data_IF_018991686497
#
_entry.id   IF_018991686497
#
_cell.length_a   1.000
_cell.length_b   1.000
_cell.length_c   1.000
_cell.angle_alpha   90.00
_cell.angle_beta   90.00
_cell.angle_gamma   90.00
#
_symmetry.space_group_name_H-M   'P 1'
#
loop_
_entity.id
_entity.type
_entity.pdbx_description
1 polymer ?
#
# COMPACT_ATOMS: atom_id res chain seq x y z
N UNK A 1 -38.61 -6.65 7.49
CA UNK A 1 -37.01 -6.76 6.48
C UNK A 1 -36.69 -5.03 7.03
N UNK A 2 -35.82 -5.08 7.74
CA UNK A 2 -34.31 -4.32 7.74
C UNK A 2 -33.54 -4.04 7.07
N UNK A 3 -34.08 -3.19 6.32
CA UNK A 3 -33.21 -2.42 5.08
C UNK A 3 -31.61 -1.77 5.68
N UNK A 4 -30.73 -2.70 5.52
CA UNK A 4 -29.44 -2.41 5.59
C UNK A 4 -29.11 -1.49 5.37
N UNK A 5 -28.35 -0.40 6.06
CA UNK A 5 -28.09 1.18 5.45
C UNK A 5 -26.79 0.62 5.36
N UNK A 6 -26.50 0.08 3.76
CA UNK A 6 -25.15 0.84 3.02
C UNK A 6 -24.48 1.63 3.00
N UNK A 7 -23.45 1.56 4.36
CA UNK A 7 -22.75 3.01 3.64
C UNK A 7 -22.30 3.04 2.17
N UNK A 8 -22.66 3.83 1.53
CA UNK A 8 -22.03 4.39 -0.04
C UNK A 8 -20.73 3.97 -0.02
N UNK A 9 -19.88 3.69 0.88
CA UNK A 9 -18.39 3.07 0.70
C UNK A 9 -18.29 1.60 0.56
N UNK A 10 -19.06 0.98 0.31
CA UNK A 10 -18.96 -0.52 1.08
C UNK A 10 -18.35 -1.07 -0.77
N UNK A 11 -17.27 -1.83 -0.31
CA UNK A 11 -17.03 -2.53 -1.78
C UNK A 11 -17.15 -4.08 -1.11
N UNK A 12 -17.91 -4.61 -2.16
CA UNK A 12 -18.02 -6.44 -2.58
C UNK A 12 -16.38 -7.09 -2.63
N UNK A 13 -16.50 -7.70 -1.64
CA UNK A 13 -15.13 -8.16 -1.71
C UNK A 13 -14.68 -9.55 -2.83
N UNK A 14 -14.05 -9.54 -3.56
CA UNK A 14 -13.88 -10.40 -4.86
C UNK A 14 -11.95 -10.89 -4.72
N UNK A 15 -12.32 -11.89 -4.22
CA UNK A 15 -10.56 -12.42 -4.18
C UNK A 15 -10.64 -13.71 -5.15
N UNK A 16 -9.53 -13.56 -5.59
CA UNK A 16 -8.68 -14.32 -6.79
C UNK A 16 -7.95 -15.34 -6.01
N UNK A 17 -8.01 -15.91 -6.15
CA UNK A 17 -6.71 -17.17 -5.66
C UNK A 17 -6.06 -17.51 -6.66
N UNK A 18 -4.67 -18.15 -7.39
CA UNK A 18 -3.92 -18.51 -7.70
C UNK A 18 -3.26 -20.09 -6.93
N UNK A 19 -3.95 -21.00 -7.00
CA UNK A 19 -3.08 -21.92 -6.60
C UNK A 19 -1.63 -22.75 -7.95
N UNK A 20 -0.72 -23.23 -6.88
CA UNK A 20 0.67 -24.15 -7.63
C UNK A 20 0.19 -24.17 -8.72
N UNK A 21 0.95 -24.73 -10.00
CA UNK A 21 0.95 -24.79 -11.30
C UNK A 21 0.66 -26.78 -11.01
N UNK A 22 -0.35 -27.46 -11.52
CA UNK A 22 -0.92 -28.69 -11.50
C UNK A 22 -0.90 -28.97 -12.84
N UNK A 23 0.07 -30.40 -13.07
CA UNK A 23 0.00 -30.65 -14.39
C UNK A 23 -1.15 -31.69 -15.05
N UNK A 24 -2.07 -31.81 -14.41
CA UNK A 24 -3.62 -32.28 -14.71
C UNK A 24 -4.34 -31.71 -15.04
N UNK A 25 -4.07 -30.20 -14.66
CA UNK A 25 -4.76 -29.29 -15.17
C UNK A 25 -4.54 -28.24 -16.48
N UNK A 26 -3.02 -28.83 -16.49
CA UNK A 26 -2.14 -28.03 -17.76
C UNK A 26 -2.01 -26.92 -17.40
N UNK A 27 -2.36 -26.33 -15.86
CA UNK A 27 -2.11 -25.03 -15.91
C UNK A 27 -2.22 -24.54 -13.78
N UNK A 28 -2.37 -23.55 -14.06
CA UNK A 28 -2.86 -23.20 -12.37
C UNK A 28 -4.40 -23.08 -12.42
N UNK A 29 -4.69 -23.82 -11.04
CA UNK A 29 -6.10 -24.02 -11.14
C UNK A 29 -6.41 -22.24 -10.06
N UNK A 30 -7.78 -21.79 -10.36
CA UNK A 30 -7.77 -20.59 -10.10
C UNK A 30 -9.44 -20.60 -9.37
N UNK A 31 -9.70 -19.93 -8.24
CA UNK A 31 -10.66 -19.88 -7.39
C UNK A 31 -11.09 -18.26 -7.39
N UNK A 32 -12.47 -17.99 -7.88
CA UNK A 32 -13.24 -16.86 -7.11
C UNK A 32 -14.10 -17.30 -6.10
N UNK A 33 -13.49 -16.20 -5.12
CA UNK A 33 -14.93 -16.00 -3.91
C UNK A 33 -15.37 -14.43 -3.83
N UNK A 34 -16.79 -14.35 -3.89
CA UNK A 34 -17.35 -12.82 -3.96
C UNK A 34 -18.17 -12.85 -2.34
N UNK A 35 -18.08 -12.03 -2.05
CA UNK A 35 -18.18 -11.18 -0.73
C UNK A 35 -17.97 -12.32 0.63
N UNK A 36 -16.92 -13.31 -0.05
CA UNK A 36 -16.79 -14.10 1.51
C UNK A 36 -17.66 -15.05 1.52
N UNK A 37 -18.62 -15.33 0.64
CA UNK A 37 -19.36 -16.27 0.89
C UNK A 37 -19.66 -17.32 -0.51
N UNK A 38 -19.80 -16.36 -1.56
CA UNK A 38 -20.19 -17.11 -2.69
C UNK A 38 -19.04 -17.33 -3.18
N UNK A 39 -18.65 -19.05 -3.69
CA UNK A 39 -17.96 -19.26 -4.15
C UNK A 39 -18.00 -19.84 -5.90
N UNK A 40 -17.15 -19.81 -6.70
CA UNK A 40 -17.27 -20.61 -8.01
C UNK A 40 -16.76 -21.19 -7.99
N UNK A 41 -17.07 -22.31 -9.37
CA UNK A 41 -16.30 -23.80 -9.55
C UNK A 41 -15.19 -23.08 -9.81
N UNK A 42 -13.82 -24.08 -9.62
CA UNK A 42 -12.42 -23.62 -10.18
C UNK A 42 -12.41 -23.66 -11.57
N UNK A 43 -11.82 -22.57 -11.82
CA UNK A 43 -11.10 -22.63 -13.35
C UNK A 43 -9.60 -22.16 -13.81
N UNK A 44 -8.68 -22.26 -14.76
CA UNK A 44 -7.40 -22.54 -14.33
C UNK A 44 -7.23 -21.39 -15.27
N UNK A 45 -5.54 -20.63 -14.95
CA UNK A 45 -5.06 -19.89 -15.82
C UNK A 45 -3.56 -21.05 -16.64
N UNK A 46 -3.73 -21.05 -18.11
CA UNK A 46 -2.52 -21.58 -18.53
C UNK A 46 -1.45 -21.72 -18.42
N UNK A 47 -0.21 -22.93 -17.93
CA UNK A 47 1.15 -22.29 -17.89
C UNK A 47 1.90 -21.46 -18.69
N UNK A 48 0.99 -21.30 -20.19
CA UNK A 48 1.64 -20.50 -21.13
C UNK A 48 2.10 -18.77 -20.48
N UNK A 49 1.28 -18.85 -19.59
CA UNK A 49 1.19 -16.90 -19.16
C UNK A 49 2.99 -16.90 -18.77
N UNK A 50 3.80 -18.29 -18.62
CA UNK A 50 5.14 -18.14 -18.10
C UNK A 50 5.65 -18.68 -19.49
N UNK A 51 6.97 -17.85 -19.78
CA UNK A 51 7.88 -16.82 -18.96
C UNK A 51 6.66 -15.34 -19.54
N UNK A 52 6.67 -14.43 -18.67
CA UNK A 52 5.86 -12.98 -19.27
C UNK A 52 7.38 -12.36 -20.08
N UNK A 53 6.96 -11.94 -21.44
CA UNK A 53 7.44 -10.91 -21.96
C UNK A 53 6.18 -9.85 -22.53
N UNK A 54 6.74 -8.88 -21.67
CA UNK A 54 6.32 -7.33 -21.89
C UNK A 54 6.21 -6.99 -23.42
N UNK A 55 5.26 -6.09 -23.81
CA UNK A 55 5.08 -5.86 -25.37
C UNK A 55 5.92 -4.42 -25.52
N UNK A 56 6.05 -4.09 -24.09
CA UNK A 56 6.49 -2.50 -23.67
C UNK A 56 5.07 -1.27 -23.61
N UNK A 57 4.27 -1.79 -23.88
CA UNK A 57 3.03 -0.91 -24.07
C UNK A 57 2.27 -1.51 -22.91
N UNK A 58 1.91 -1.05 -21.49
CA UNK A 58 1.40 -0.86 -20.48
C UNK A 58 -0.37 -1.51 -20.78
N UNK A 59 -0.79 -0.72 -21.31
CA UNK A 59 -2.07 -1.20 -21.88
C UNK A 59 -2.48 -2.67 -22.47
N UNK A 60 -1.54 -2.77 -23.76
CA UNK A 60 -1.57 -4.43 -24.02
C UNK A 60 -0.86 -5.04 -23.31
N UNK A 61 -0.34 -5.12 -22.47
CA UNK A 61 0.11 -6.33 -21.74
C UNK A 61 -0.91 -6.52 -20.83
N UNK A 62 -1.30 -4.90 -19.87
CA UNK A 62 -2.65 -5.29 -19.26
C UNK A 62 -3.92 -5.59 -19.39
N UNK A 63 -3.64 -5.83 -20.78
CA UNK A 63 -5.79 -6.44 -21.43
C UNK A 63 -5.05 -7.90 -21.85
N UNK A 64 -4.04 -8.16 -22.09
CA UNK A 64 -3.32 -9.29 -22.81
C UNK A 64 -3.60 -10.18 -21.17
N UNK A 65 -2.91 -9.57 -19.77
CA UNK A 65 -2.76 -10.35 -18.32
C UNK A 65 -4.45 -10.42 -18.10
N UNK A 66 -5.15 -10.01 -18.57
CA UNK A 66 -6.75 -9.54 -18.33
C UNK A 66 -7.18 -11.04 -18.94
N UNK A 67 -7.40 -11.31 -20.23
CA UNK A 67 -7.69 -12.26 -21.33
C UNK A 67 -7.08 -13.58 -21.04
N UNK A 68 -5.74 -13.15 -20.48
CA UNK A 68 -5.27 -14.55 -20.36
C UNK A 68 -5.52 -14.83 -18.71
N UNK A 69 -5.75 -14.43 -17.89
CA UNK A 69 -6.29 -14.99 -16.67
C UNK A 69 -7.75 -15.04 -16.72
N UNK A 70 -8.82 -14.56 -17.35
CA UNK A 70 -10.28 -15.21 -18.15
C UNK A 70 -10.41 -16.20 -19.09
N UNK A 71 -9.37 -16.41 -19.85
CA UNK A 71 -9.33 -17.30 -20.55
C UNK A 71 -10.36 -18.74 -20.12
N UNK A 72 -10.59 -19.34 -19.48
CA UNK A 72 -11.56 -19.97 -18.71
C UNK A 72 -12.79 -19.63 -18.78
N UNK A 73 -14.02 -20.37 -19.53
CA UNK A 73 -15.22 -20.04 -19.35
C UNK A 73 -15.97 -19.97 -17.81
N UNK A 74 -15.37 -20.52 -16.75
CA UNK A 74 -15.99 -20.41 -15.22
C UNK A 74 -15.42 -19.18 -14.68
N UNK A 75 -13.61 -19.01 -15.38
CA UNK A 75 -13.30 -17.66 -14.47
C UNK A 75 -13.90 -16.53 -15.17
N UNK A 76 -14.44 -16.68 -16.41
CA UNK A 76 -15.24 -15.37 -17.46
C UNK A 76 -16.42 -15.40 -16.50
N UNK A 77 -17.49 -16.21 -16.55
CA UNK A 77 -18.62 -16.37 -15.77
C UNK A 77 -18.71 -15.67 -14.55
N UNK A 78 -17.64 -16.48 -13.70
CA UNK A 78 -17.36 -15.62 -12.33
C UNK A 78 -17.03 -14.46 -12.08
N UNK A 79 -16.44 -13.73 -13.07
CA UNK A 79 -16.01 -12.00 -13.36
C UNK A 79 -17.15 -11.19 -13.70
N UNK A 80 -18.06 -11.99 -14.57
CA UNK A 80 -19.25 -11.28 -15.26
C UNK A 80 -20.12 -11.04 -13.94
N UNK A 81 -20.42 -12.26 -12.88
CA UNK A 81 -21.79 -12.27 -12.05
C UNK A 81 -21.28 -11.22 -11.12
N UNK A 82 -19.30 -10.85 -10.96
CA UNK A 82 -19.16 -10.30 -9.89
C UNK A 82 -19.12 -8.72 -10.03
N UNK A 83 -19.54 -8.53 -11.31
CA UNK A 83 -19.84 -7.40 -12.08
C UNK A 83 -21.26 -6.72 -11.96
N UNK A 84 -22.35 -7.70 -11.71
CA UNK A 84 -23.75 -7.76 -11.84
C UNK A 84 -23.94 -7.90 -10.30
N UNK A 85 -23.44 -7.81 -9.42
CA UNK A 85 -23.44 -8.02 -7.83
C UNK A 85 -23.00 -6.46 -7.18
N UNK A 86 -22.19 -6.03 -8.03
CA UNK A 86 -21.76 -4.30 -7.63
C UNK A 86 -20.70 -3.89 -8.55
N UNK A 87 -20.66 -2.40 -8.93
CA UNK A 87 -19.75 -1.88 -9.34
C UNK A 87 -18.71 -1.86 -8.96
N UNK A 88 -18.57 -1.87 -7.46
CA UNK A 88 -17.81 -1.54 -6.51
C UNK A 88 -17.38 -2.60 -5.93
N UNK A 89 -15.87 -3.26 -6.26
CA UNK A 89 -15.21 -4.23 -5.90
C UNK A 89 -14.08 -4.37 -5.48
N UNK A 90 -13.36 -4.64 -3.87
CA UNK A 90 -12.43 -4.76 -3.28
C UNK A 90 -11.37 -6.36 -4.16
N UNK A 91 -11.07 -6.02 -4.95
CA UNK A 91 -10.24 -6.95 -5.77
C UNK A 91 -8.89 -7.47 -4.67
N UNK A 92 -8.76 -8.61 -4.15
CA UNK A 92 -7.73 -9.37 -3.49
C UNK A 92 -6.98 -10.19 -3.99
N UNK A 93 -5.91 -10.51 -4.93
CA UNK A 93 -4.89 -11.53 -5.63
C UNK A 93 -4.28 -12.08 -4.38
N UNK A 94 -4.74 -13.36 -4.60
CA UNK A 94 -4.17 -14.42 -3.55
C UNK A 94 -2.59 -14.81 -4.38
N UNK A 95 -1.83 -15.09 -4.01
CA UNK A 95 -1.01 -15.98 -5.23
C UNK A 95 -0.41 -16.80 -3.76
N UNK A 96 -0.97 -18.45 -4.39
CA UNK A 96 -0.57 -19.87 -3.49
C UNK A 96 1.18 -19.25 -3.31
N UNK A 97 1.78 -20.02 -1.93
CA UNK A 97 3.57 -20.01 -1.75
C UNK A 97 4.33 -20.80 -2.41
N UNK A 98 3.56 -21.45 -3.02
CA UNK A 98 4.22 -22.47 -4.27
C UNK A 98 3.65 -22.23 -5.41
N UNK A 99 3.04 -21.58 -5.51
CA UNK A 99 3.20 -20.45 -6.98
C UNK A 99 4.31 -19.27 -7.52
N UNK A 100 5.44 -19.23 -6.02
CA UNK A 100 5.84 -17.52 -6.18
C UNK A 100 6.61 -16.84 -6.98
N UNK A 101 6.41 -18.12 -8.78
CA UNK A 101 7.13 -17.71 -9.70
C UNK A 101 5.61 -16.36 -10.36
N UNK A 102 4.53 -16.72 -9.84
CA UNK A 102 3.41 -15.89 -10.77
C UNK A 102 3.58 -14.45 -9.78
N UNK A 103 4.16 -14.08 -8.85
CA UNK A 103 4.34 -12.93 -8.00
C UNK A 103 5.61 -12.10 -8.99
N UNK A 104 6.23 -12.17 -10.12
CA UNK A 104 6.24 -11.75 -11.01
C UNK A 104 5.92 -11.47 -11.75
N UNK A 105 5.03 -11.50 -12.69
CA UNK A 105 3.55 -10.93 -13.41
C UNK A 105 3.61 -9.80 -13.16
N UNK A 106 3.13 -8.50 -13.58
CA UNK A 106 2.73 -7.70 -13.20
C UNK A 106 1.12 -7.23 -13.35
N UNK A 107 0.95 -7.27 -12.04
CA UNK A 107 -0.88 -7.78 -12.19
C UNK A 107 -1.36 -6.51 -11.74
N UNK A 108 -0.58 -5.79 -11.60
CA UNK A 108 -1.21 -4.07 -11.65
C UNK A 108 -1.79 -3.58 -12.57
N UNK A 109 -1.44 -4.25 -13.23
CA UNK A 109 -1.45 -3.88 -15.22
C UNK A 109 -3.23 -3.97 -15.70
N UNK A 110 -3.77 -5.16 -14.77
CA UNK A 110 -4.59 -6.00 -14.72
C UNK A 110 -5.54 -4.56 -15.60
N UNK A 111 -6.09 -5.01 -16.79
CA UNK A 111 -6.75 -3.74 -17.53
C UNK A 111 -7.81 -4.67 -18.54
N UNK A 112 -9.15 -4.23 -18.30
CA UNK A 112 -10.30 -4.23 -18.80
C UNK A 112 -10.80 -3.54 -19.97
N UNK A 113 -11.13 -3.13 -21.23
CA UNK A 113 -10.72 -2.44 -22.21
C UNK A 113 -10.05 -1.31 -21.67
N UNK A 114 -10.63 -0.25 -21.64
CA UNK A 114 -9.83 0.89 -21.23
C UNK A 114 -9.30 1.27 -19.79
N UNK A 115 -9.69 0.42 -18.53
CA UNK A 115 -9.46 0.89 -17.24
C UNK A 115 -8.82 -0.54 -16.69
N UNK A 116 -8.13 0.02 -15.98
CA UNK A 116 -6.76 -0.10 -15.35
C UNK A 116 -7.30 -0.63 -14.17
N UNK A 117 -7.59 -1.55 -13.93
CA UNK A 117 -8.37 -1.80 -12.41
C UNK A 117 -7.78 -1.86 -11.03
N UNK A 118 -6.02 -1.69 -11.16
CA UNK A 118 -5.28 -1.09 -9.96
C UNK A 118 -5.27 0.33 -9.97
N UNK A 119 -6.04 1.58 -10.81
CA UNK A 119 -6.06 2.45 -10.73
C UNK A 119 -7.57 3.24 -11.16
N UNK A 120 -8.61 2.07 -10.65
CA UNK A 120 -9.68 2.86 -10.34
C UNK A 120 -10.47 3.36 -9.12
N UNK A 121 -10.88 3.66 -8.56
CA UNK A 121 -11.65 4.11 -7.55
C UNK A 121 -12.47 3.23 -6.90
N UNK A 122 -13.48 2.06 -8.40
CA UNK A 122 -14.59 1.49 -7.56
C UNK A 122 -14.12 -0.23 -7.76
N UNK A 123 -12.44 0.12 -7.83
CA UNK A 123 -11.89 -1.09 -8.22
C UNK A 123 -9.96 -1.46 -6.73
N UNK A 124 -10.73 -0.85 -5.71
CA UNK A 124 -8.98 -1.16 -4.75
C UNK A 124 -8.42 -2.38 -4.73
N UNK A 125 -7.18 -2.68 -5.66
CA UNK A 125 -6.59 -3.38 -5.45
C UNK A 125 -5.38 -4.04 -4.88
N UNK A 126 -4.85 -5.09 -4.07
CA UNK A 126 -3.76 -5.65 -3.63
C UNK A 126 -3.52 -7.40 -4.07
N UNK A 127 -2.44 -7.63 -3.46
CA UNK A 127 -1.38 -8.96 -3.19
C UNK A 127 -1.98 -9.18 -1.96
N UNK A 128 -2.98 -9.93 -2.27
CA UNK A 128 -3.41 -10.30 -0.67
C UNK A 128 -2.58 -11.81 0.14
N UNK A 129 -2.61 -11.96 1.23
CA UNK A 129 -1.58 -12.96 2.17
C UNK A 129 -2.14 -13.24 3.21
N UNK A 130 -3.09 -14.26 3.45
CA UNK A 130 -3.91 -14.45 4.31
C UNK A 130 -3.00 -15.21 5.48
N UNK A 131 -2.89 -14.55 7.35
CA UNK A 131 -2.41 -15.33 8.05
C UNK A 131 -3.29 -15.09 9.17
N UNK A 132 -2.94 -16.49 9.96
CA UNK A 132 -3.86 -16.78 11.13
C UNK A 132 -3.48 -15.97 12.39
N UNK A 133 -2.98 -14.45 12.24
CA UNK A 133 -2.71 -13.43 13.03
C UNK A 133 -4.09 -12.60 13.23
N UNK A 134 -4.40 -12.42 14.66
CA UNK A 134 -5.84 -11.18 15.66
C UNK A 134 -4.98 -9.95 14.57
N UNK A 135 -6.48 -9.42 14.13
CA UNK A 135 -6.33 -8.31 13.66
C UNK A 135 -6.18 -7.37 14.70
N UNK A 136 -5.19 -6.19 14.37
CA UNK A 136 -4.82 -5.20 15.33
C UNK A 136 -5.94 -4.41 14.92
N UNK A 137 -6.88 -3.86 15.26
CA UNK A 137 -7.25 -2.74 15.41
C UNK A 137 -6.65 -1.19 14.63
N UNK A 138 -7.36 -0.54 13.44
CA UNK A 138 -7.12 0.81 13.34
C UNK A 138 -6.42 1.14 14.44
N UNK A 139 -5.19 2.13 13.82
CA UNK A 139 -4.51 3.38 14.92
C UNK A 139 -5.89 4.15 15.14
N UNK A 140 -5.80 4.75 16.27
CA UNK A 140 -6.61 5.75 16.69
C UNK A 140 -5.66 6.91 16.84
N UNK A 141 -4.41 6.99 17.08
CA UNK A 141 -3.81 7.78 17.87
C UNK A 141 -3.18 8.64 16.50
N UNK A 142 -3.26 10.29 16.87
CA UNK A 142 -2.84 11.13 16.24
C UNK A 142 -1.50 11.77 17.01
N UNK A 143 -0.88 12.52 16.32
CA UNK A 143 -0.27 12.18 14.28
C UNK A 143 -0.15 11.08 14.77
N UNK A 144 -0.05 10.60 13.03
CA UNK A 144 -0.11 9.28 12.32
C UNK A 144 2.05 9.55 12.32
N UNK A 145 2.48 8.75 13.24
CA UNK A 145 3.83 8.69 12.94
C UNK A 145 4.92 8.15 11.98
N UNK A 146 5.79 8.81 11.18
CA UNK A 146 5.93 8.19 10.20
C UNK A 146 7.99 8.14 10.30
N UNK A 147 8.37 6.98 10.37
CA UNK A 147 10.06 6.91 10.36
C UNK A 147 10.45 7.03 9.05
N UNK A 148 11.40 7.70 8.29
CA UNK A 148 11.93 7.86 7.21
C UNK A 148 13.01 7.41 7.14
N UNK A 149 13.73 6.45 6.81
CA UNK A 149 15.24 5.98 6.47
C UNK A 149 15.51 6.19 4.93
N UNK A 150 16.61 7.27 5.13
CA UNK A 150 17.12 7.71 3.34
C UNK A 150 18.29 6.91 3.24
N UNK A 151 18.91 5.58 3.09
CA UNK A 151 20.53 4.82 2.87
C UNK A 151 20.66 5.19 1.79
N UNK A 152 22.14 6.07 1.67
CA UNK A 152 23.18 5.74 0.60
C UNK A 152 24.45 5.77 0.88
N UNK A 153 24.87 4.63 0.83
CA UNK A 153 26.25 4.07 1.10
C UNK A 153 26.93 4.63 0.22
N UNK A 154 28.46 5.06 0.66
CA UNK A 154 29.37 5.72 -0.25
C UNK A 154 29.79 4.52 -0.99
N UNK A 155 29.68 3.15 -0.75
CA UNK A 155 30.69 2.47 -1.43
C UNK A 155 29.18 1.79 -2.29
N UNK A 156 27.97 2.22 -2.74
CA UNK A 156 27.48 1.03 -3.35
C UNK A 156 27.60 1.07 -5.06
N UNK A 157 28.07 2.28 -5.34
CA UNK A 157 28.64 2.56 -6.87
C UNK A 157 29.94 1.57 -7.07
N UNK A 158 30.84 1.56 -6.42
CA UNK A 158 32.25 1.01 -6.63
C UNK A 158 32.09 -0.39 -6.63
N UNK A 159 31.13 -1.02 -5.54
CA UNK A 159 31.07 -2.42 -5.26
C UNK A 159 30.14 -3.14 -5.55
N UNK A 160 28.49 -2.19 -5.65
CA UNK A 160 27.62 -3.15 -6.57
C UNK A 160 27.15 -2.68 -7.78
N UNK A 161 27.29 -1.60 -8.39
CA UNK A 161 27.63 -0.79 -9.65
C UNK A 161 26.20 -0.18 -9.24
N UNK A 162 25.62 0.57 -8.37
CA UNK A 162 24.49 1.38 -7.60
C UNK A 162 24.54 2.93 -7.65
N UNK A 163 23.68 3.26 -8.12
CA UNK A 163 24.35 4.88 -8.30
C UNK A 163 23.90 5.32 -6.74
N UNK A 164 24.35 6.52 -6.62
CA UNK A 164 24.04 7.05 -5.21
C UNK A 164 22.35 7.75 -5.55
N UNK A 165 21.36 7.87 -4.02
CA UNK A 165 21.05 8.12 -4.03
C UNK A 165 20.91 9.91 -3.17
N UNK A 166 20.20 10.33 -4.01
CA UNK A 166 20.30 11.72 -4.04
C UNK A 166 19.67 12.22 -2.24
N UNK A 167 20.48 12.15 -1.20
CA UNK A 167 19.06 12.22 0.38
C UNK A 167 18.75 13.52 0.56
N UNK A 168 19.21 14.31 -0.20
CA UNK A 168 18.80 15.78 0.34
C UNK A 168 17.38 16.09 -0.91
N UNK A 169 17.84 15.47 -1.96
CA UNK A 169 16.36 15.57 -2.73
C UNK A 169 15.19 14.82 -2.54
N UNK A 170 15.46 13.32 -1.99
CA UNK A 170 14.57 12.91 -1.28
C UNK A 170 13.77 12.93 -0.10
N UNK A 171 14.62 14.16 0.58
CA UNK A 171 14.24 14.35 1.65
C UNK A 171 13.28 15.79 1.75
N UNK A 172 14.25 16.17 1.10
CA UNK A 172 13.30 17.69 0.45
C UNK A 172 11.89 16.82 0.02
N UNK A 173 11.33 16.33 -0.61
CA UNK A 173 10.45 15.80 -2.10
C UNK A 173 9.43 15.29 -0.54
N UNK A 174 10.05 14.31 0.42
CA UNK A 174 9.32 13.77 0.91
C UNK A 174 8.69 14.75 2.20
N UNK A 175 9.74 15.72 2.44
CA UNK A 175 8.90 16.77 3.56
C UNK A 175 7.99 17.53 3.04
N UNK A 176 8.02 17.73 1.55
CA UNK A 176 6.93 18.60 0.77
C UNK A 176 6.27 17.91 0.85
N UNK A 177 5.84 16.45 0.13
CA UNK A 177 5.27 15.40 0.10
C UNK A 177 4.14 15.48 1.76
N UNK A 178 4.84 15.46 2.74
CA UNK A 178 3.89 15.00 4.38
C UNK A 178 3.32 16.18 4.74
N UNK A 179 4.03 18.00 4.49
CA UNK A 179 3.61 18.87 4.76
C UNK A 179 2.44 18.81 4.27
N UNK A 180 1.76 18.67 2.86
CA UNK A 180 0.56 18.97 2.47
C UNK A 180 -0.52 18.22 3.34
N UNK A 181 -0.61 17.51 4.37
CA UNK A 181 -1.34 16.88 5.25
C UNK A 181 -1.14 17.78 6.70
N UNK A 182 -1.44 18.13 7.42
CA UNK A 182 -2.11 18.97 8.49
C UNK A 182 -0.40 18.01 9.69
N UNK A 183 0.03 18.61 10.11
CA UNK A 183 0.72 18.38 11.69
C UNK A 183 0.64 17.56 12.79
N UNK A 184 -0.94 18.05 12.91
CA UNK A 184 -1.50 17.17 13.53
C UNK A 184 -2.58 16.20 13.19
N UNK A 185 -2.41 15.78 11.75
CA UNK A 185 -2.47 14.48 11.44
C UNK A 185 -1.39 13.48 10.82
N UNK A 186 -0.01 14.19 10.57
CA UNK A 186 0.63 13.08 10.60
C UNK A 186 2.12 14.21 10.80
N UNK A 187 2.73 13.18 11.21
CA UNK A 187 4.66 13.94 12.09
C UNK A 187 5.47 12.70 11.56
N UNK A 188 6.54 13.36 10.25
CA UNK A 188 7.43 12.62 10.20
C UNK A 188 8.71 12.79 10.51
N UNK A 189 9.59 11.97 11.50
CA UNK A 189 10.68 11.65 11.30
C UNK A 189 11.70 11.60 10.83
N UNK A 190 12.79 12.27 10.19
CA UNK A 190 14.15 11.43 9.69
C UNK A 190 14.92 10.73 10.02
N UNK A 191 15.66 9.42 9.92
CA UNK A 191 16.56 9.02 10.49
C UNK A 191 17.82 9.81 10.14
N UNK A 192 18.80 9.90 11.29
CA UNK A 192 20.04 10.42 10.66
C UNK A 192 21.06 9.32 10.29
N UNK A 193 21.90 10.17 9.21
CA UNK A 193 22.99 9.17 8.84
C UNK A 193 23.76 8.89 9.62
N UNK A 194 24.94 8.39 9.56
CA UNK A 194 24.58 6.78 9.23
C UNK A 194 23.31 6.22 9.70
N UNK A 195 22.76 5.93 8.15
CA UNK A 195 21.38 4.45 8.33
C UNK A 195 21.91 3.36 9.10
N UNK A 196 22.09 3.03 9.45
CA UNK A 196 22.63 2.25 10.51
C UNK A 196 21.30 1.20 11.02
N UNK A 197 21.36 -0.53 10.78
CA UNK A 197 20.30 -1.08 10.95
C UNK A 197 20.37 -0.78 12.78
N UNK A 198 21.75 -0.76 13.66
CA UNK A 198 21.52 -0.36 14.75
C UNK A 198 20.10 0.80 15.49
N UNK A 199 20.93 1.99 14.82
CA UNK A 199 20.05 3.18 14.86
C UNK A 199 18.68 3.14 14.18
N UNK A 200 18.37 2.78 12.98
CA UNK A 200 17.28 2.20 13.05
C UNK A 200 15.91 1.69 13.97
N UNK A 201 16.58 0.36 14.10
CA UNK A 201 16.23 -0.37 16.00
C UNK A 201 15.82 0.56 17.00
N UNK A 202 17.09 1.47 17.25
CA UNK A 202 16.65 2.37 18.07
C UNK A 202 15.87 3.33 18.22
N UNK A 203 15.69 4.07 16.99
CA UNK A 203 15.03 4.84 16.48
C UNK A 203 13.05 4.25 16.75
N UNK A 204 13.18 3.28 15.91
CA UNK A 204 11.69 2.38 15.98
C UNK A 204 11.54 2.28 17.59
N UNK A 205 12.56 1.98 18.63
CA UNK A 205 12.35 1.65 20.32
C UNK A 205 11.84 2.63 21.20
N UNK A 206 12.74 3.97 20.65
CA UNK A 206 12.79 5.15 21.61
C UNK A 206 12.04 6.34 21.03
N UNK A 207 11.96 6.15 19.45
CA UNK A 207 11.63 7.64 19.08
C UNK A 207 12.83 8.12 18.64
N UNK A 208 12.43 8.76 18.14
CA UNK A 208 14.01 9.91 17.53
C UNK A 208 13.97 11.41 18.37
N UNK A 209 14.93 11.19 18.79
CA UNK A 209 15.14 13.07 19.30
C UNK A 209 14.69 12.69 20.83
N UNK A 210 14.09 11.56 21.19
CA UNK A 210 13.17 11.65 22.90
C UNK A 210 12.18 11.98 22.35
N UNK A 211 11.53 12.28 21.49
CA UNK A 211 10.21 11.77 20.82
C UNK A 211 9.41 10.45 21.14
N UNK A 212 8.18 10.17 20.95
CA UNK A 212 7.37 9.13 21.20
C UNK A 212 8.33 7.85 20.85
N UNK A 213 7.86 6.70 21.13
CA UNK A 213 7.92 5.26 20.35
C UNK A 213 6.91 5.35 20.24
N UNK A 214 7.31 4.32 19.17
CA UNK A 214 6.37 3.44 18.43
C UNK A 214 6.50 4.24 16.74
N UNK A 215 6.35 3.65 15.65
CA UNK A 215 5.94 4.48 14.47
C UNK A 215 5.39 3.62 13.75
N UNK A 216 3.74 4.41 13.43
CA UNK A 216 2.63 3.50 12.02
C UNK A 216 3.50 3.27 10.98
N UNK A 217 4.28 4.28 10.39
CA UNK A 217 4.80 3.79 9.10
C UNK A 217 6.30 3.92 9.09
N UNK A 218 6.90 2.70 8.24
CA UNK A 218 8.34 2.86 8.25
C UNK A 218 8.26 3.10 6.65
N UNK A 219 9.44 4.04 6.74
CA UNK A 219 9.39 4.52 4.76
C UNK A 219 10.67 4.50 4.69
N UNK A 220 10.89 3.39 3.82
CA UNK A 220 12.50 3.22 3.33
C UNK A 220 12.24 3.67 2.26
N UNK A 221 13.49 4.50 1.57
CA UNK A 221 14.30 4.72 0.22
C UNK A 221 15.26 4.48 0.36
N UNK A 222 16.15 3.70 -0.57
CA UNK A 222 17.51 3.34 -0.72
C UNK A 222 17.08 2.01 -1.99
N UNK A 223 18.51 0.98 -1.84
CA UNK A 223 18.46 -0.06 -2.74
C UNK A 223 18.46 -0.73 -1.85
N UNK A 224 17.75 -2.80 -2.92
CA UNK A 224 17.64 -3.72 -2.68
C UNK A 224 18.60 -4.82 -2.87
N UNK A 225 18.74 -6.05 -2.56
CA UNK A 225 19.60 -6.75 -3.71
C UNK A 225 18.52 -8.22 -3.13
N UNK A 226 18.05 -8.53 -4.40
CA UNK A 226 17.61 -10.45 -3.90
C UNK A 226 18.54 -11.85 -4.55
N UNK A 227 18.91 -12.06 -3.63
CA UNK A 227 19.49 -13.47 -3.97
C UNK A 227 18.71 -14.71 -4.67
N UNK A 228 18.49 -15.26 -5.62
CA UNK A 228 17.79 -16.04 -6.40
C UNK A 228 17.82 -17.54 -5.92
N UNK A 229 19.82 -17.69 -5.65
CA UNK A 229 20.01 -18.70 -5.25
C UNK A 229 19.59 -19.53 -3.73
N UNK A 230 19.12 -18.17 -2.68
CA UNK A 230 19.12 -18.31 -1.74
C UNK A 230 17.86 -17.76 -1.13
N UNK A 231 17.10 -17.55 -2.07
CA UNK A 231 15.91 -16.67 -2.07
C UNK A 231 15.86 -15.92 -1.09
N UNK A 232 16.79 -15.23 -0.47
CA UNK A 232 16.68 -14.19 0.14
C UNK A 232 16.91 -12.90 -0.49
N UNK A 233 16.23 -11.88 0.33
CA UNK A 233 16.07 -9.83 -0.11
C UNK A 233 17.01 -9.45 0.75
N UNK A 234 17.54 -8.76 0.75
CA UNK A 234 18.40 -7.43 1.84
C UNK A 234 18.04 -5.77 1.57
N UNK A 235 18.15 -5.39 2.15
CA UNK A 235 18.08 -3.37 1.88
C UNK A 235 19.66 -3.50 2.09
N UNK A 236 20.05 -2.46 1.75
CA UNK A 236 21.33 -1.53 1.79
C UNK A 236 21.27 -0.44 2.76
N UNK A 237 21.89 -1.05 4.16
CA UNK A 237 21.99 0.39 4.99
C UNK A 237 23.36 0.62 5.02
N UNK A 238 23.41 1.57 6.19
CA UNK A 238 25.12 1.85 6.09
C UNK A 238 25.52 1.36 7.20
N UNK A 239 27.45 1.21 7.48
CA UNK A 239 27.64 0.93 8.59
C UNK A 239 28.08 2.42 8.83
N UNK A 240 28.53 2.53 10.50
CA UNK A 240 29.26 3.56 11.12
C UNK A 240 30.33 4.17 10.38
N UNK A 241 30.73 3.88 9.32
CA UNK A 241 31.65 4.57 8.03
C UNK A 241 31.07 4.97 6.89
N UNK A 242 29.73 4.89 6.74
CA UNK A 242 29.26 5.05 5.93
C UNK A 242 29.12 3.84 4.43
N UNK A 243 29.65 3.12 5.06
CA UNK A 243 29.61 1.92 3.93
C UNK A 243 28.57 1.25 3.78
N UNK A 244 28.10 0.34 2.48
CA UNK A 244 27.42 -0.69 2.70
C UNK A 244 27.46 -1.85 3.61
N UNK A 245 26.53 -1.76 4.62
CA UNK A 245 26.34 -2.85 5.34
C UNK A 245 24.81 -3.86 4.57
N UNK A 246 24.71 -4.86 3.85
CA UNK A 246 23.41 -5.55 3.97
C UNK A 246 22.74 -5.81 5.16
N UNK A 247 21.39 -5.50 5.39
CA UNK A 247 20.50 -6.13 6.23
C UNK A 247 19.72 -7.10 5.76
N UNK A 248 19.48 -8.25 6.50
CA UNK A 248 18.74 -9.70 5.56
C UNK A 248 17.41 -9.37 5.75
N UNK A 249 16.60 -9.47 5.24
CA UNK A 249 14.93 -9.99 5.40
C UNK A 249 14.30 -10.33 6.76
N UNK A 250 15.27 -11.59 7.24
CA UNK A 250 14.72 -12.27 8.08
C UNK A 250 16.02 -11.29 9.46
N UNK A 251 16.73 -10.47 9.78
CA UNK A 251 16.98 -8.85 10.16
C UNK A 251 15.98 -8.21 10.58
N UNK A 252 15.51 -8.02 9.18
CA UNK A 252 14.26 -6.77 9.48
C UNK A 252 12.83 -7.19 9.54
N UNK A 253 12.52 -8.42 9.73
CA UNK A 253 11.63 -9.10 9.82
C UNK A 253 11.85 -9.64 11.25
N UNK A 254 12.51 -9.79 12.13
CA UNK A 254 12.97 -9.81 13.77
C UNK A 254 13.05 -9.09 13.89
N UNK A 255 13.81 -7.56 13.41
CA UNK A 255 13.58 -6.45 14.32
C UNK A 255 12.30 -5.77 14.39
N UNK A 256 11.63 -5.92 13.53
CA UNK A 256 10.06 -5.37 13.97
C UNK A 256 9.53 -6.68 14.40
N UNK A 257 9.34 -7.42 14.39
CA UNK A 257 8.63 -8.25 15.14
C UNK A 257 8.88 -8.35 16.49
N UNK A 258 10.03 -7.78 17.19
CA UNK A 258 10.63 -7.37 18.83
C UNK A 258 10.10 -5.99 19.40
N UNK A 259 9.94 -4.68 17.94
CA UNK A 259 9.07 -3.71 18.58
C UNK A 259 7.78 -4.05 19.48
N UNK A 260 7.59 -3.05 20.42
CA UNK A 260 6.62 -2.83 21.48
C UNK A 260 5.56 -2.39 20.58
N UNK A 261 5.53 -1.44 19.41
CA UNK A 261 4.46 -0.78 18.79
C UNK A 261 4.86 -1.26 17.45
N UNK A 262 4.25 -2.28 16.18
CA UNK A 262 4.74 -2.53 15.43
C UNK A 262 4.48 -1.40 14.03
N UNK A 263 5.29 -1.05 12.89
CA UNK A 263 4.56 -0.34 12.01
C UNK A 263 3.70 -0.94 11.52
N UNK A 264 2.01 -0.55 11.30
CA UNK A 264 1.11 -0.69 10.27
C UNK A 264 1.25 -0.75 8.70
N UNK A 265 2.70 0.14 8.39
CA UNK A 265 2.41 0.55 6.91
C UNK A 265 3.83 0.49 6.80
N UNK A 266 4.44 -0.75 6.07
CA UNK A 266 6.12 -0.54 5.31
C UNK A 266 5.64 0.20 4.56
N UNK A 267 6.64 1.30 3.65
CA UNK A 267 6.50 1.39 2.57
C UNK A 267 8.50 1.64 1.78
N UNK A 268 8.49 0.66 0.76
CA UNK A 268 9.42 0.29 0.26
C UNK A 268 9.84 1.21 -0.97
N UNK A 269 10.82 2.41 -1.46
CA UNK A 269 10.73 2.98 -2.12
C UNK A 269 12.03 2.58 -2.78
N UNK A 270 12.38 2.53 -3.99
CA UNK A 270 13.74 2.27 -4.62
C UNK A 270 13.74 3.12 -5.88
N UNK A 271 15.04 3.83 -5.61
CA UNK A 271 15.40 4.88 -6.19
C UNK A 271 15.45 4.80 -8.03
N UNK A 272 16.04 5.94 -8.92
CA UNK A 272 15.71 5.49 -10.09
C UNK A 272 16.87 4.52 -10.90
N UNK A 273 17.81 4.44 -9.63
CA UNK A 273 19.28 4.01 -10.72
C UNK A 273 18.67 2.17 -10.39
N UNK A 274 17.47 1.53 -9.64
CA UNK A 274 16.84 0.23 -9.64
C UNK A 274 17.29 -0.20 -10.88
N UNK A 275 18.08 -1.56 -10.52
CA UNK A 275 18.03 -2.59 -11.44
C UNK A 275 17.00 -3.72 -11.35
N UNK A 276 16.50 -4.43 -12.15
CA UNK A 276 15.20 -5.90 -11.70
C UNK A 276 15.65 -6.55 -11.15
N UNK A 277 16.84 -6.44 -10.91
CA UNK A 277 17.26 -7.24 -9.43
C UNK A 277 17.03 -7.02 -8.21
N UNK A 278 16.93 -5.51 -8.26
CA UNK A 278 16.69 -4.81 -6.66
C UNK A 278 15.02 -4.51 -6.37
N UNK A 279 14.12 -4.48 -7.80
CA UNK A 279 12.54 -4.92 -7.84
C UNK A 279 12.26 -5.89 -7.22
N UNK A 280 13.11 -7.36 -7.76
CA UNK A 280 13.00 -8.57 -6.69
C UNK A 280 13.23 -8.51 -5.58
N UNK A 281 14.35 -7.96 -5.17
CA UNK A 281 14.53 -7.80 -3.66
C UNK A 281 13.04 -6.96 -3.09
N UNK A 282 12.39 -6.02 -3.02
CA UNK A 282 11.27 -5.92 -2.60
C UNK A 282 10.37 -6.40 -3.00
N UNK A 283 9.91 -7.25 -4.22
CA UNK A 283 9.22 -8.13 -4.13
C UNK A 283 9.19 -9.62 -3.02
N UNK A 284 10.17 -9.76 -3.20
CA UNK A 284 10.66 -10.88 -1.80
C UNK A 284 10.47 -10.62 -0.76
N UNK A 285 11.06 -9.12 0.14
CA UNK A 285 10.82 -8.82 1.42
C UNK A 285 9.44 -8.74 1.55
N UNK A 286 8.31 -8.01 0.62
CA UNK A 286 7.04 -7.52 1.22
C UNK A 286 6.29 -8.96 1.86
N UNK A 287 6.23 -10.09 0.85
CA UNK A 287 5.61 -10.78 1.33
C UNK A 287 5.65 -11.75 2.86
N UNK A 288 7.32 -11.41 3.17
CA UNK A 288 7.73 -11.95 4.43
C UNK A 288 7.08 -10.88 5.59
N UNK A 289 7.51 -9.97 4.97
CA UNK A 289 7.10 -8.54 6.40
C UNK A 289 5.35 -8.75 6.50
N UNK A 290 4.67 -8.79 5.33
CA UNK A 290 3.23 -9.41 5.82
C UNK A 290 3.15 -10.47 6.51
N UNK A 291 3.69 -11.52 6.05
CA UNK A 291 3.35 -12.71 7.10
C UNK A 291 4.26 -12.63 8.60
N UNK A 292 5.11 -11.40 8.93
CA UNK A 292 5.78 -11.65 10.11
C UNK A 292 4.53 -10.55 10.99
N UNK A 293 3.63 -10.06 10.22
CA UNK A 293 1.97 -9.24 10.74
C UNK A 293 2.03 -7.51 10.54
N UNK A 294 3.37 -7.21 10.07
CA UNK A 294 2.52 -5.76 8.95
C UNK A 294 1.78 -5.85 8.28
N UNK A 295 0.30 -5.26 8.73
CA UNK A 295 -0.77 -5.01 7.78
C UNK A 295 -0.92 -4.64 6.62
N UNK A 296 0.50 -4.44 6.21
CA UNK A 296 0.87 -4.00 4.77
C UNK A 296 1.54 -3.10 4.47
N UNK A 297 1.95 -3.63 3.54
CA UNK A 297 3.42 -3.19 2.73
C UNK A 297 3.47 -2.66 1.01
N UNK A 298 3.67 -1.55 0.93
CA UNK A 298 3.92 -0.36 -0.59
C UNK A 298 5.16 -0.92 -0.77
N UNK A 299 5.09 -1.45 -2.01
CA UNK A 299 6.78 -1.36 -2.80
C UNK A 299 6.41 -1.18 -4.08
N UNK A 300 8.10 -1.28 -4.32
CA UNK A 300 8.24 -0.80 -6.18
C UNK A 300 8.55 -2.31 -7.02
N UNK A 301 7.86 -2.98 -7.47
CA UNK A 301 8.51 -4.21 -8.88
C UNK A 301 8.78 -4.30 -9.92
N UNK A 302 8.93 -2.68 -10.14
CA UNK A 302 10.33 -2.31 -11.18
C UNK A 302 10.80 -1.12 -10.59
N UNK A 303 11.80 -0.32 -11.94
CA UNK A 303 12.48 0.64 -11.65
C UNK A 303 11.37 1.77 -12.15
N UNK A 304 11.04 3.06 -10.99
CA UNK A 304 10.57 4.02 -11.22
C UNK A 304 11.17 5.17 -11.24
N UNK A 305 10.72 6.16 -12.28
CA UNK A 305 11.47 7.38 -11.67
C UNK A 305 11.44 8.47 -10.92
N UNK A 306 12.28 8.72 -10.03
CA UNK A 306 12.19 9.78 -8.98
C UNK A 306 10.66 10.45 -9.22
N UNK A 307 10.44 11.14 -10.08
CA UNK A 307 9.04 11.87 -10.17
C UNK A 307 7.95 11.11 -10.30
N UNK A 308 8.05 9.55 -10.48
CA UNK A 308 6.72 8.89 -10.27
C UNK A 308 6.75 8.45 -8.58
N UNK A 309 8.24 8.13 -8.06
CA UNK A 309 7.92 7.92 -6.80
C UNK A 309 7.63 8.91 -6.15
N UNK A 310 8.30 10.14 -5.97
CA UNK A 310 7.62 11.25 -5.57
C UNK A 310 5.90 11.30 -5.47
N UNK A 311 5.37 11.78 -6.86
CA UNK A 311 4.11 12.11 -6.92
C UNK A 311 3.34 10.71 -6.33
N UNK A 312 3.66 9.55 -6.75
CA UNK A 312 3.13 8.41 -5.59
C UNK A 312 3.11 8.79 -4.36
N UNK A 313 3.91 9.00 -4.04
CA UNK A 313 4.15 8.93 -2.33
C UNK A 313 3.15 9.93 -1.97
N UNK A 314 3.72 11.29 -2.43
CA UNK A 314 2.48 12.36 -2.32
C UNK A 314 0.79 12.34 -2.00
N UNK A 315 0.49 11.68 -3.18
CA UNK A 315 -1.35 11.14 -3.74
C UNK A 315 -1.28 10.32 -2.74
N UNK A 316 -0.39 9.00 -2.22
CA UNK A 316 -0.64 8.68 -1.22
C UNK A 316 -0.74 8.34 -0.33
N UNK A 317 0.01 9.53 0.79
CA UNK A 317 -0.47 9.58 2.01
C UNK A 317 -1.56 10.83 1.84
N UNK A 318 -1.73 11.32 1.70
CA UNK A 318 -2.98 12.13 1.43
C UNK A 318 -4.31 11.67 1.05
N UNK A 319 -4.07 10.85 0.03
CA UNK A 319 -5.42 9.43 0.46
C UNK A 319 -5.34 9.01 1.37
N UNK A 320 -4.55 8.08 1.78
CA UNK A 320 -4.49 7.26 3.08
C UNK A 320 -5.02 7.82 4.10
N UNK A 321 -4.56 9.37 4.42
CA UNK A 321 -5.29 10.27 5.30
C UNK A 321 -6.44 10.40 5.61
N UNK A 322 -7.35 10.84 3.80
CA UNK A 322 -8.52 10.92 3.89
C UNK A 322 -9.24 9.91 3.95
N UNK A 323 -9.54 8.92 3.01
CA UNK A 323 -10.09 7.61 3.33
C UNK A 323 -9.10 6.36 4.52
N UNK A 324 -8.39 6.66 5.37
CA UNK A 324 -7.62 5.24 6.01
C UNK A 324 -7.66 4.40 5.06
N UNK A 325 -8.40 3.76 4.43
CA UNK A 325 -8.18 2.65 3.40
C UNK A 325 -6.63 2.46 2.34
N UNK A 326 -5.92 1.86 2.40
CA UNK A 326 -4.42 1.77 2.25
C UNK A 326 -5.10 1.18 0.65
N UNK A 327 -5.85 -0.04 0.25
CA UNK A 327 -5.47 -0.36 -1.03
C UNK A 327 -6.23 0.66 -2.18
N UNK A 328 -7.22 1.63 -1.30
CA UNK A 328 -7.77 2.95 -1.84
C UNK A 328 -6.85 3.79 -2.41
N UNK A 329 -6.09 4.43 -1.30
CA UNK A 329 -5.13 5.28 -1.61
C UNK A 329 -4.32 5.12 -2.59
N UNK A 330 -3.51 3.74 -2.48
CA UNK A 330 -2.77 3.37 -3.62
C UNK A 330 -3.46 2.96 -5.29
N UNK A 331 -4.69 3.02 -5.05
CA UNK A 331 -5.38 2.98 -6.77
C UNK A 331 -5.69 4.02 -7.11
N UNK A 332 -5.84 5.37 -5.77
CA UNK A 332 -6.05 6.61 -6.25
C UNK A 332 -4.29 7.21 -6.61
N UNK A 333 -3.15 6.87 -6.01
CA UNK A 333 -1.89 7.51 -6.80
C UNK A 333 -1.55 7.04 -7.77
N UNK A 334 -2.05 5.45 -8.39
CA UNK A 334 -1.72 5.26 -9.44
C UNK A 334 -2.67 5.81 -10.44
N UNK A 335 -3.60 6.17 -10.19
CA UNK A 335 -4.80 7.07 -11.09
C UNK A 335 -3.97 8.38 -11.18
N UNK A 336 -3.70 8.90 -10.57
CA UNK A 336 -3.33 10.41 -10.56
C UNK A 336 -1.80 10.30 -11.53
N UNK A 337 -0.77 8.91 -11.25
CA UNK A 337 0.13 9.16 -12.49
C UNK A 337 -0.20 8.67 -13.97
N UNK A 338 -0.89 7.99 -14.26
CA UNK A 338 -2.03 7.72 -15.21
C UNK A 338 -2.40 8.80 -15.71
N UNK A 339 -3.06 9.89 -14.89
CA UNK A 339 -3.50 11.23 -15.72
C UNK A 339 -2.62 11.74 -15.96
N UNK A 340 -1.34 11.78 -15.51
CA UNK A 340 0.24 12.38 -15.56
C UNK A 340 0.93 11.52 -17.04
N UNK A 341 0.34 10.56 -17.83
CA UNK A 341 0.78 10.19 -18.75
C UNK A 341 2.01 9.05 -18.51
N UNK A 342 2.14 8.64 -16.84
CA UNK A 342 3.29 7.71 -16.37
C UNK A 342 3.15 6.66 -17.14
N UNK A 343 3.94 5.83 -17.69
CA UNK A 343 3.82 4.02 -18.07
C UNK A 343 4.53 3.90 -17.05
N UNK A 344 5.03 4.34 -16.04
CA UNK A 344 5.43 3.62 -14.57
C UNK A 344 4.28 3.58 -13.49
N UNK A 345 2.92 4.14 -13.79
CA UNK A 345 1.84 3.93 -12.89
C UNK A 345 1.80 3.07 -12.16
N UNK A 346 1.82 1.46 -12.51
CA UNK A 346 1.20 0.21 -12.52
C UNK A 346 2.96 -0.61 -11.76
N UNK A 347 3.97 0.37 -11.26
CA UNK A 347 4.91 -0.14 -10.43
C UNK A 347 4.89 -0.72 -8.56
N UNK A 348 3.88 0.22 -8.65
CA UNK A 348 3.96 0.42 -6.87
C UNK A 348 2.84 -1.01 -6.75
N UNK A 349 3.29 -1.73 -6.06
CA UNK A 349 2.52 -2.95 -5.91
C UNK A 349 2.11 -3.10 -4.07
N UNK A 350 0.80 -2.97 -3.85
CA UNK A 350 0.82 -3.36 -2.49
C UNK A 350 0.08 -4.74 -2.20
N UNK A 351 1.19 -5.29 -1.32
CA UNK A 351 0.94 -6.46 -0.24
C UNK A 351 -0.22 -6.14 0.86
N UNK A 352 -0.65 -6.86 1.44
CA UNK A 352 -1.88 -6.27 2.33
C UNK A 352 -2.39 -7.95 3.22
N UNK A 353 -2.74 -7.62 4.48
CA UNK A 353 -3.51 -9.10 5.30
C UNK A 353 -4.71 -8.64 5.55
N UNK A 354 -5.04 -7.67 5.48
CA UNK A 354 -6.51 -7.12 6.01
C UNK A 354 -7.27 -7.40 4.88
N UNK A 355 -9.01 -7.20 5.12
CA UNK A 355 -9.99 -7.33 4.20
C UNK A 355 -10.77 -6.04 4.07
N UNK A 356 -10.63 -5.08 4.70
CA UNK A 356 -11.08 -3.73 4.52
C UNK A 356 -10.24 -2.50 4.25
N UNK A 357 -8.72 -2.84 4.50
CA UNK A 357 -7.86 -2.21 3.76
C UNK A 357 -7.33 -0.92 4.93
N UNK A 358 -8.35 -1.19 6.13
CA UNK A 358 -8.63 -0.05 7.31
C UNK A 358 -7.17 -0.10 8.04
N UNK A 359 -6.26 0.93 8.02
CA UNK A 359 -5.04 1.32 8.56
C UNK A 359 -5.23 2.32 10.24
N UNK A 360 -5.62 3.18 9.65
CA UNK A 360 -5.66 4.32 10.64
C UNK A 360 -7.48 4.53 10.99
N UNK A 361 -7.83 4.60 11.85
CA UNK A 361 -9.35 4.81 12.09
C UNK A 361 -9.60 6.39 11.79
N UNK A 362 -10.61 7.14 11.11
CA UNK A 362 -10.67 8.55 10.75
C UNK A 362 -10.90 8.89 12.53
N UNK A 363 -10.96 10.15 12.87
CA UNK A 363 -11.21 10.91 13.44
C UNK A 363 -13.06 11.01 13.57
N UNK A 364 -13.66 10.48 14.45
CA UNK A 364 -15.30 10.44 14.28
C UNK A 364 -15.28 12.54 14.90
N UNK A 365 -15.76 13.45 13.71
CA UNK A 365 -16.08 14.45 13.84
C UNK A 365 -16.91 14.17 15.34
N UNK A 366 -16.50 15.04 15.96
CA UNK A 366 -16.92 14.95 17.85
C UNK A 366 -18.17 15.98 17.35
N UNK A 367 -19.50 15.50 17.04
CA UNK A 367 -20.58 15.98 16.52
C UNK A 367 -20.60 16.39 18.58
N UNK A 368 -20.05 17.72 18.96
CA UNK A 368 -20.64 18.36 20.27
C UNK A 368 -22.35 17.94 20.36
N UNK A 369 -22.93 17.42 20.67
CA UNK A 369 -24.47 17.54 20.84
C UNK A 369 -24.64 18.40 21.59
N UNK A 370 -24.93 19.80 21.22
CA UNK A 370 -25.69 21.04 21.56
C UNK A 370 -27.19 20.53 22.61
N UNK A 371 -26.91 20.09 23.73
CA UNK A 371 -27.96 19.60 24.77
C UNK A 371 -28.41 21.83 24.67
N UNK A 372 -29.47 21.75 24.01
CA UNK A 372 -30.36 22.95 23.83
C UNK A 372 -31.25 22.57 24.91
N UNK A 373 -30.73 23.15 26.48
CA UNK A 373 -31.89 22.83 27.32
C UNK A 373 -33.03 23.85 27.07
N UNK A 374 -34.00 24.17 26.87
CA UNK A 374 -35.34 24.92 26.72
C UNK A 374 -36.11 24.88 28.21
N UNK A 375 -34.98 25.89 28.96
CA UNK A 375 -35.93 25.69 30.42
C UNK A 375 -37.06 27.36 29.79
N UNK A 376 -38.39 26.65 29.97
CA UNK A 376 -39.29 28.13 30.01
C UNK A 376 -39.71 28.83 31.50
N UNK A 377 -38.95 30.10 31.36
CA UNK A 377 -39.51 31.29 32.44
C UNK A 377 -39.77 32.53 32.05
N UNK A 378 -40.72 33.44 31.89
CA UNK A 378 -41.40 34.14 31.46
C UNK A 378 -39.87 35.19 31.75
N UNK A 379 -39.65 35.85 30.35
CA UNK A 379 -38.12 36.74 29.77
C UNK A 379 -37.32 36.05 29.31
N UNK A 380 -37.04 35.74 28.02
CA UNK A 380 -35.92 36.33 26.96
C UNK A 380 -35.36 35.27 27.18
N UNK A 381 -35.27 34.88 25.78
CA UNK A 381 -33.94 33.80 25.54
C UNK A 381 -32.60 34.36 25.78
N UNK A 382 -31.90 34.32 26.38
CA UNK A 382 -30.01 34.20 26.66
C UNK A 382 -29.75 32.96 25.65
N UNK A 383 -29.16 33.18 24.47
CA UNK A 383 -28.02 31.96 24.08
C UNK A 383 -26.97 32.40 23.99
N UNK A 384 -26.21 31.94 24.80
CA UNK A 384 -24.63 32.38 25.47
C UNK A 384 -23.43 30.95 25.10
N UNK A 385 -23.31 31.29 24.31
CA UNK A 385 -22.31 30.57 23.72
C UNK A 385 -21.19 30.90 22.57
N UNK A 386 -19.81 30.86 22.56
CA UNK A 386 -19.14 31.41 21.46
C UNK A 386 -19.49 30.35 20.27
N UNK A 387 -19.66 30.96 18.99
CA UNK A 387 -19.44 30.15 18.06
C UNK A 387 -18.43 30.19 16.89
N UNK A 388 -17.45 29.17 16.82
CA UNK A 388 -16.44 29.20 15.67
C UNK A 388 -17.48 28.37 14.70
N UNK A 389 -17.62 29.04 13.58
CA UNK A 389 -18.28 28.17 12.66
C UNK A 389 -16.92 28.35 11.83
N UNK A 390 -16.19 27.15 11.27
CA UNK A 390 -15.39 26.60 10.40
C UNK A 390 -15.88 26.27 9.35
N UNK A 391 -16.99 26.14 8.54
CA UNK A 391 -17.29 25.50 7.31
C UNK A 391 -17.88 26.43 6.05
N UNK A 392 -17.00 26.10 5.54
CA UNK A 392 -16.78 26.31 3.84
C UNK A 392 -18.18 26.22 3.71
N UNK A 393 -19.10 26.89 3.41
CA UNK A 393 -20.29 27.42 2.30
C UNK A 393 -21.18 28.45 2.17
N UNK A 394 -20.65 29.38 1.69
CA UNK A 394 -21.46 30.28 1.20
C UNK A 394 -22.66 30.13 0.58
N UNK A 395 -23.88 30.79 1.76
CA UNK A 395 -25.27 31.03 1.86
C UNK A 395 -25.48 32.16 1.52
N UNK A 396 -25.48 32.98 0.21
CA UNK A 396 -26.24 33.74 -0.04
C UNK A 396 -28.11 34.54 0.13
N UNK A 397 -28.09 34.35 1.12
CA UNK A 397 -29.40 34.84 1.50
C UNK A 397 -30.17 36.61 1.63
N UNK A 398 -30.92 36.75 0.33
CA UNK A 398 -31.21 38.00 0.24
C UNK A 398 -32.78 37.90 1.32
N UNK A 399 -32.56 38.84 2.31
CA UNK A 399 -34.07 38.89 2.66
C UNK A 399 -33.88 40.16 3.68
#
# INVERSE_FOLDING_TARGET
MCASNSNPQDFIDLKIRIFPNDASVAGYPVEITLGGQREFQRGRVSADILPWVSSGVPAEDGQRLFDTLLADQVLRDAWAASRESSSRRRIRLRIDADAAELHALPWELLQQGSVMLSAHTDTPFSRYLPIELDWSDPVKERPIRVLVVISDPDDLQAKYDLAPVDVDLERKSLESALSTVGKDELQADFLDAPATPERLEEALRQGMHGGAAGYHVLHFVGHGAFSRRRARSALYMQDEQGRAKRMLDDELVSMLARQGVQPRLVFLSACQSATRSQADAFLGLSPKLVSAGVPAVVSMQDVVTVETARKFGATFYRQLLEHDQVDLAVNEARSTLLTAGRVDAAVPVLFMRMRDGVLFALQEEVEEKVQVSLTGGEGGIKIGGDFSVSGRDSISGKG
#
